data_IF_493981979328
#
_entry.id   IF_493981979328
#
_cell.length_a   1.000
_cell.length_b   1.000
_cell.length_c   1.000
_cell.angle_alpha   90.00
_cell.angle_beta   90.00
_cell.angle_gamma   90.00
#
_symmetry.space_group_name_H-M   'P 1'
#
loop_
_entity.id
_entity.type
_entity.pdbx_description
1 polymer ?
#
# COMPACT_ATOMS: atom_id res chain seq x y z
N UNK A 1 -8.34 -8.26 14.33
CA UNK A 1 -7.35 -8.41 14.48
C UNK A 1 -6.70 -7.36 15.29
N UNK A 2 -6.22 -7.40 16.06
CA UNK A 2 -5.81 -6.28 16.79
C UNK A 2 -4.74 -5.33 16.21
N UNK A 3 -4.75 -4.05 16.26
CA UNK A 3 -3.97 -2.98 16.02
C UNK A 3 -2.64 -3.07 15.74
N UNK A 4 -1.65 -3.83 16.89
CA UNK A 4 -0.52 -4.09 17.49
C UNK A 4 -0.31 -5.11 16.51
N UNK A 5 -0.60 -6.10 16.14
CA UNK A 5 -0.60 -7.39 15.56
C UNK A 5 -0.16 -7.05 13.63
N UNK A 6 -1.24 -5.95 13.53
CA UNK A 6 -1.15 -5.67 12.12
C UNK A 6 -0.15 -4.38 11.73
N UNK A 7 0.55 -4.02 12.34
CA UNK A 7 1.50 -2.92 12.10
C UNK A 7 2.52 -3.61 11.50
N UNK A 8 3.33 -4.69 12.60
CA UNK A 8 4.73 -5.27 12.19
C UNK A 8 4.61 -6.18 10.82
N UNK A 9 3.35 -7.12 10.55
CA UNK A 9 3.03 -7.45 9.21
C UNK A 9 2.68 -6.31 7.99
N UNK A 10 2.49 -5.43 8.59
CA UNK A 10 2.93 -4.41 7.45
C UNK A 10 3.49 -4.34 6.84
N UNK A 11 5.13 -3.59 7.95
CA UNK A 11 6.22 -3.44 7.33
C UNK A 11 6.86 -4.44 6.50
N UNK A 12 6.59 -5.73 6.84
CA UNK A 12 6.92 -7.01 6.31
C UNK A 12 6.45 -7.04 4.86
N UNK A 13 4.98 -6.71 5.11
CA UNK A 13 4.22 -6.62 3.58
C UNK A 13 4.97 -5.85 2.44
N UNK A 14 5.12 -4.43 3.02
CA UNK A 14 5.41 -3.45 2.06
C UNK A 14 6.73 -3.74 2.05
N UNK A 15 8.27 -4.41 2.78
CA UNK A 15 8.96 -4.80 2.03
C UNK A 15 9.24 -5.52 0.82
N UNK A 16 8.08 -6.69 1.20
CA UNK A 16 7.92 -7.97 0.21
C UNK A 16 7.99 -7.33 -1.74
N UNK A 17 6.62 -6.45 -1.45
CA UNK A 17 6.24 -6.08 -2.33
C UNK A 17 7.01 -4.74 -2.83
N UNK A 18 8.14 -4.18 -2.52
CA UNK A 18 8.89 -3.43 -3.07
C UNK A 18 9.61 -3.93 -3.91
N UNK A 19 9.64 -5.58 -3.90
CA UNK A 19 10.72 -6.15 -4.59
C UNK A 19 9.71 -6.95 -6.23
N UNK A 20 8.46 -6.86 -6.09
CA UNK A 20 7.83 -6.83 -7.20
C UNK A 20 8.37 -6.15 -8.32
N UNK A 21 7.22 -6.01 -9.71
CA UNK A 21 7.48 -5.32 -10.85
C UNK A 21 5.99 -4.18 -10.53
N UNK A 22 6.12 -3.26 -11.04
CA UNK A 22 5.27 -2.38 -11.03
C UNK A 22 3.88 -2.52 -11.57
N UNK A 23 3.83 -3.55 -12.35
CA UNK A 23 2.13 -3.81 -12.63
C UNK A 23 1.61 -5.35 -11.65
N UNK A 24 2.41 -5.68 -10.75
CA UNK A 24 2.30 -6.27 -9.69
C UNK A 24 2.16 -5.83 -8.42
N UNK A 25 3.19 -4.81 -8.14
CA UNK A 25 2.86 -3.77 -6.71
C UNK A 25 1.78 -3.20 -7.03
N UNK A 26 1.12 -2.65 -8.17
CA UNK A 26 -0.05 -1.73 -8.36
C UNK A 26 -1.56 -2.97 -8.16
N UNK A 27 -1.36 -3.85 -8.24
CA UNK A 27 -2.20 -4.79 -8.03
C UNK A 27 -2.08 -5.36 -6.92
N UNK A 28 -1.49 -5.53 -5.98
CA UNK A 28 -1.10 -6.07 -4.65
C UNK A 28 -1.32 -4.70 -3.80
N UNK A 29 -0.90 -3.71 -4.23
CA UNK A 29 -1.80 -2.46 -3.09
C UNK A 29 -3.20 -2.59 -3.26
N UNK A 30 -3.73 -2.73 -4.81
CA UNK A 30 -5.25 -2.70 -4.74
C UNK A 30 -6.06 -3.82 -3.75
N UNK A 31 -5.60 -4.92 -3.95
CA UNK A 31 -5.84 -6.22 -3.05
C UNK A 31 -5.24 -5.80 -1.22
N UNK A 32 -4.64 -5.06 -1.15
CA UNK A 32 -4.41 -4.76 0.50
C UNK A 32 -5.31 -3.46 0.98
N UNK A 33 -5.84 -2.35 0.13
CA UNK A 33 -6.98 -1.57 0.09
C UNK A 33 -7.41 -2.07 1.65
N UNK A 34 -8.50 -2.86 2.08
CA UNK A 34 -8.96 -3.15 3.44
C UNK A 34 -7.71 -3.19 4.42
N UNK A 35 -6.55 -3.42 4.39
CA UNK A 35 -5.53 -3.47 5.23
C UNK A 35 -5.17 -2.01 5.40
N UNK A 36 -4.44 -1.34 4.18
CA UNK A 36 -4.41 0.68 4.41
C UNK A 36 -5.54 1.22 5.29
N UNK A 37 -6.73 0.60 4.79
CA UNK A 37 -8.20 1.63 5.15
C UNK A 37 -8.37 1.18 6.91
N UNK A 38 -7.87 -0.39 7.35
CA UNK A 38 -7.71 -0.60 8.46
C UNK A 38 -6.73 -0.20 9.23
N UNK A 39 -5.67 0.45 8.64
CA UNK A 39 -4.52 0.86 9.32
C UNK A 39 -4.97 2.53 9.55
N UNK A 40 -5.10 3.02 8.52
CA UNK A 40 -5.34 5.07 9.08
C UNK A 40 -6.60 5.19 8.22
N UNK A 41 -7.53 4.69 7.83
CA UNK A 41 -8.73 5.29 7.24
C UNK A 41 -8.72 5.58 6.09
N UNK A 42 -9.44 6.45 6.04
CA UNK A 42 -9.39 7.39 4.41
C UNK A 42 -8.82 8.11 4.23
N UNK A 43 -8.43 9.18 5.05
CA UNK A 43 -6.97 9.68 4.94
C UNK A 43 -5.70 9.21 4.40
N UNK A 44 -5.40 7.98 5.17
CA UNK A 44 -3.69 7.33 4.41
C UNK A 44 -4.33 6.77 3.37
N UNK A 45 -5.76 5.98 3.24
CA UNK A 45 -6.11 5.69 1.24
C UNK A 45 -6.56 6.84 0.80
N UNK A 46 -6.42 7.64 1.02
CA UNK A 46 -6.22 8.60 -0.38
C UNK A 46 -4.84 9.28 -0.34
N UNK A 47 -3.88 9.29 0.60
CA UNK A 47 -2.55 9.36 0.50
C UNK A 47 -1.91 8.43 -0.23
N UNK A 48 -2.31 7.23 0.05
CA UNK A 48 -1.19 6.05 -0.73
C UNK A 48 -1.60 6.27 -2.49
N UNK A 49 -3.22 6.34 -2.63
CA UNK A 49 -3.49 6.74 -3.56
C UNK A 49 -2.69 7.95 -4.62
N UNK A 50 -2.40 9.24 -3.98
CA UNK A 50 -1.69 9.84 -4.35
C UNK A 50 -0.68 10.02 -4.88
N UNK A 51 0.15 9.36 -3.75
CA UNK A 51 2.17 9.34 -4.28
C UNK A 51 1.78 7.95 -5.21
N UNK A 52 0.82 7.43 -5.52
CA UNK A 52 0.76 6.18 -6.73
C UNK A 52 0.48 7.14 -7.74
N UNK A 53 -0.49 8.12 -8.16
CA UNK A 53 -0.56 9.13 -8.93
C UNK A 53 0.51 10.10 -9.34
N UNK A 54 1.42 10.45 -8.22
CA UNK A 54 2.58 11.26 -8.34
C UNK A 54 3.94 10.31 -9.27
N UNK A 55 4.03 9.45 -8.44
CA UNK A 55 4.61 8.42 -9.19
C UNK A 55 4.45 8.02 -10.86
N UNK A 56 3.43 7.47 -10.39
CA UNK A 56 3.06 7.22 -11.94
C UNK A 56 3.26 8.60 -13.20
N UNK A 57 3.19 9.63 -12.47
CA UNK A 57 3.89 10.82 -13.73
C UNK A 57 5.35 11.09 -14.09
N UNK A 58 5.61 10.11 -13.67
CA UNK A 58 7.49 10.00 -14.49
C UNK A 58 7.45 8.52 -14.95
N UNK A 59 6.31 8.05 -15.44
CA UNK A 59 6.39 6.50 -16.59
C UNK A 59 6.43 6.93 -17.95
N UNK A 60 6.13 7.94 -18.08
CA UNK A 60 6.77 8.53 -19.74
C UNK A 60 7.82 8.40 -20.18
#
# INVERSE_FOLDING_TARGET
>A
MPYAELLPLWQETIHYLSLHTRPNLLSDIKALFPVIFALGGEAATAEVARAIMDVARWWR
#
